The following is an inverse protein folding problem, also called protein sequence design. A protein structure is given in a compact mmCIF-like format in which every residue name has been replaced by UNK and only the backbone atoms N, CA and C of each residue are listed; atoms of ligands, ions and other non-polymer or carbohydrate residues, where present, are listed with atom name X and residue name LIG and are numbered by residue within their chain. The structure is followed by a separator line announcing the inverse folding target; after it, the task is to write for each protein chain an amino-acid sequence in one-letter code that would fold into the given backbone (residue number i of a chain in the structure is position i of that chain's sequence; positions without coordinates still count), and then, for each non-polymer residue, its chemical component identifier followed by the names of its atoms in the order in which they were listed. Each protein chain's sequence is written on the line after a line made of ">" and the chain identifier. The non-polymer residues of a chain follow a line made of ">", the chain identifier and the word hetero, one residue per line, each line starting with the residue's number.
data_IF_523390868331
#
_entry.id   IF_523390868331
#
_cell.length_a   1.000
_cell.length_b   1.000
_cell.length_c   1.000
_cell.angle_alpha   90.00
_cell.angle_beta   90.00
_cell.angle_gamma   90.00
#
_symmetry.space_group_name_H-M   'P 1'
#
loop_
_entity.id
_entity.type
_entity.pdbx_description
1 polymer ?
#
# COMPACT_ATOMS: atom_id res chain seq x y z
N UNK A 1 9.70 21.48 -3.08
CA UNK A 1 8.82 20.49 -2.14
C UNK A 1 10.28 20.60 -1.09
N UNK A 2 9.85 21.05 0.04
CA UNK A 2 10.65 20.99 1.48
C UNK A 2 10.99 20.18 2.34
N UNK A 3 9.86 18.86 2.30
CA UNK A 3 10.28 17.84 2.59
C UNK A 3 11.23 16.78 2.42
N UNK A 4 11.22 15.92 3.37
CA UNK A 4 12.50 14.68 2.55
C UNK A 4 13.35 14.94 1.39
N UNK A 5 14.15 15.87 1.09
CA UNK A 5 14.80 16.77 0.10
C UNK A 5 15.76 15.31 -0.77
N UNK A 6 16.58 13.81 0.36
CA UNK A 6 17.12 13.01 -0.62
C UNK A 6 16.10 12.36 -1.43
N UNK A 7 14.32 12.39 -0.91
CA UNK A 7 13.93 11.06 -1.35
C UNK A 7 13.10 11.72 -2.73
N UNK A 8 12.77 13.54 -2.87
CA UNK A 8 12.53 14.15 -3.88
C UNK A 8 13.62 13.64 -4.87
N UNK A 9 14.87 14.18 -4.70
CA UNK A 9 15.60 14.08 -5.94
C UNK A 9 15.70 12.35 -6.32
N UNK A 10 15.71 11.25 -5.42
CA UNK A 10 15.62 9.74 -5.66
C UNK A 10 14.54 9.74 -6.48
N UNK A 11 13.23 9.81 -6.19
CA UNK A 11 12.15 10.47 -6.62
C UNK A 11 12.27 10.84 -8.26
N UNK A 12 12.63 12.11 -8.38
CA UNK A 12 12.59 12.65 -9.69
C UNK A 12 14.20 11.75 -10.63
N UNK A 13 15.01 11.19 -10.02
CA UNK A 13 16.00 10.29 -10.93
C UNK A 13 15.06 9.61 -11.29
N UNK A 14 13.68 8.38 -10.96
CA UNK A 14 13.47 7.39 -11.62
C UNK A 14 12.24 8.03 -11.98
N UNK A 15 11.59 9.03 -12.42
CA UNK A 15 10.72 9.63 -13.38
C UNK A 15 11.39 9.54 -14.17
N UNK A 16 12.75 10.41 -14.65
CA UNK A 16 13.36 10.61 -15.68
C UNK A 16 13.85 9.31 -16.44
N UNK A 17 14.03 8.00 -15.82
CA UNK A 17 14.50 6.95 -15.66
C UNK A 17 13.58 5.86 -16.51
N UNK A 18 12.11 6.28 -16.03
CA UNK A 18 10.94 5.04 -16.60
C UNK A 18 10.62 6.04 -17.37
N UNK A 19 10.42 7.43 -17.72
CA UNK A 19 9.38 7.65 -18.51
C UNK A 19 10.33 9.32 -19.43
N UNK A 20 11.16 8.41 -20.16
CA UNK A 20 12.56 9.25 -20.65
C UNK A 20 11.51 10.10 -22.17
N UNK A 21 10.28 9.37 -22.83
CA UNK A 21 9.99 9.84 -23.68
C UNK A 21 8.65 11.65 -22.97
N UNK A 22 8.36 11.65 -21.90
CA UNK A 22 7.65 12.69 -21.19
C UNK A 22 8.82 13.66 -20.64
N UNK A 23 7.88 15.02 -21.22
CA UNK A 23 8.83 16.41 -21.32
C UNK A 23 9.13 16.80 -19.56
N UNK A 24 10.15 17.25 -19.71
CA UNK A 24 10.37 17.50 -18.00
C UNK A 24 9.86 18.23 -16.79
N UNK A 25 8.47 19.03 -17.21
CA UNK A 25 7.39 19.58 -17.04
C UNK A 25 6.61 18.70 -16.70
N UNK A 26 6.02 18.08 -17.42
CA UNK A 26 4.96 16.63 -17.31
C UNK A 26 5.56 15.97 -16.23
N UNK A 27 6.83 15.02 -16.11
CA UNK A 27 7.84 15.06 -14.69
C UNK A 27 7.70 15.46 -13.54
N UNK A 28 8.20 16.74 -13.48
CA UNK A 28 8.14 17.50 -12.21
C UNK A 28 6.45 17.70 -11.82
N UNK A 29 5.71 17.42 -12.50
CA UNK A 29 4.71 17.83 -12.29
C UNK A 29 3.69 15.82 -11.43
N UNK A 30 4.22 14.92 -11.65
CA UNK A 30 4.08 13.71 -11.82
C UNK A 30 4.83 13.60 -10.20
N UNK A 31 6.10 14.41 -10.39
CA UNK A 31 6.95 14.02 -9.30
C UNK A 31 6.08 15.26 -7.71
N UNK A 32 5.68 16.22 -7.84
CA UNK A 32 4.56 16.58 -7.13
C UNK A 32 3.30 15.58 -6.24
N UNK A 33 3.01 15.37 -7.68
CA UNK A 33 1.38 14.21 -7.48
C UNK A 33 2.08 13.24 -6.83
N UNK A 34 3.14 12.63 -7.01
CA UNK A 34 3.80 11.48 -6.40
C UNK A 34 4.19 11.52 -4.71
N UNK A 35 4.38 13.35 -4.37
CA UNK A 35 4.85 13.29 -2.94
C UNK A 35 3.04 14.05 -2.19
N UNK A 36 2.51 13.77 -3.30
CA UNK A 36 0.89 14.42 -2.58
C UNK A 36 0.06 12.99 -2.44
N UNK A 37 0.67 11.84 -3.07
CA UNK A 37 0.32 10.50 -2.62
C UNK A 37 1.14 9.95 -1.69
N UNK A 38 2.09 10.19 -1.20
CA UNK A 38 3.38 9.78 -0.19
C UNK A 38 2.35 10.87 1.00
N UNK A 39 1.87 11.70 1.26
CA UNK A 39 1.36 11.88 2.42
C UNK A 39 -0.20 12.25 2.31
N UNK A 40 -1.02 11.00 1.51
CA UNK A 40 -1.81 10.70 1.63
C UNK A 40 -1.76 9.07 2.08
N UNK A 41 -0.79 8.27 1.75
CA UNK A 41 -0.02 7.30 2.21
C UNK A 41 -0.31 6.87 4.18
N UNK A 42 0.40 8.35 4.57
CA UNK A 42 0.52 8.36 5.60
C UNK A 42 -0.68 8.33 6.34
N UNK A 43 -1.78 8.93 6.03
CA UNK A 43 -3.15 9.20 6.47
C UNK A 43 -3.87 7.47 6.36
N UNK A 44 -3.43 6.69 4.96
CA UNK A 44 -3.70 5.35 4.58
C UNK A 44 -4.05 4.45 5.65
N UNK A 45 -2.52 4.67 6.33
CA UNK A 45 -1.76 4.04 7.33
C UNK A 45 -2.53 3.68 8.49
N UNK A 46 -2.64 5.36 8.54
CA UNK A 46 -3.71 5.16 10.57
C UNK A 46 -5.26 4.66 9.73
N UNK A 47 -5.78 5.08 8.19
CA UNK A 47 -7.08 4.27 8.34
C UNK A 47 -7.49 3.05 8.14
N UNK A 48 -6.30 1.74 8.09
CA UNK A 48 -6.25 0.65 7.53
C UNK A 48 -5.95 0.43 8.77
N UNK A 49 -4.82 0.54 9.74
CA UNK A 49 -5.04 0.21 11.21
C UNK A 49 -5.93 0.61 12.15
N UNK A 50 -6.45 1.56 12.03
CA UNK A 50 -7.45 1.67 13.06
C UNK A 50 -9.46 1.89 12.69
N UNK A 51 -9.18 1.78 11.20
CA UNK A 51 -10.83 1.66 11.05
C UNK A 51 -11.80 0.29 11.03
N UNK A 52 -12.62 0.21 11.56
CA UNK A 52 -13.53 -0.68 11.51
C UNK A 52 -13.89 -1.18 10.19
N UNK A 53 -14.12 -2.53 9.69
CA UNK A 53 -14.20 -3.33 8.62
C UNK A 53 -15.62 -2.65 8.57
N UNK A 54 -16.74 -2.32 9.12
CA UNK A 54 -17.90 -1.67 9.02
C UNK A 54 -17.77 -0.77 7.77
N UNK A 55 -16.69 0.30 8.44
CA UNK A 55 -16.50 1.51 8.14
C UNK A 55 -15.81 1.14 6.77
N UNK A 56 -14.42 0.67 6.47
CA UNK A 56 -13.88 0.11 5.45
C UNK A 56 -14.31 0.05 4.09
N UNK A 57 -15.33 -0.87 4.56
CA UNK A 57 -16.02 -1.70 3.48
C UNK A 57 -17.08 -0.68 2.53
N UNK A 58 -16.77 0.55 2.60
CA UNK A 58 -17.64 1.85 2.10
C UNK A 58 -16.80 2.38 1.30
N UNK A 59 -15.55 2.18 1.30
CA UNK A 59 -14.43 2.78 0.72
C UNK A 59 -13.29 2.37 -0.02
N UNK A 60 -13.56 0.89 -1.07
CA UNK A 60 -13.09 0.12 -1.76
C UNK A 60 -13.85 -0.83 -2.41
N UNK A 61 -13.52 -0.90 -3.65
CA UNK A 61 -13.81 -1.80 -4.59
C UNK A 61 -13.10 -2.66 -4.97
N UNK A 62 -12.94 -4.24 -5.29
CA UNK A 62 -12.41 -5.28 -6.22
C UNK A 62 -13.11 -5.86 -7.01
N UNK A 63 -11.76 -5.82 -8.36
CA UNK A 63 -11.66 -6.04 -10.12
C UNK A 63 -11.02 -7.94 -9.77
N UNK A 64 -11.52 -8.56 -10.07
CA UNK A 64 -10.94 -9.87 -10.50
C UNK A 64 -10.83 -10.60 -9.46
N UNK A 65 -11.97 -10.33 -8.10
CA UNK A 65 -12.01 -11.30 -6.78
C UNK A 65 -12.31 -12.82 -7.29
N UNK A 66 -12.80 -12.71 -8.55
CA UNK A 66 -13.64 -14.16 -9.00
C UNK A 66 -12.43 -15.13 -9.12
N UNK A 67 -11.35 -14.72 -9.42
CA UNK A 67 -10.14 -15.56 -9.63
C UNK A 67 -9.56 -16.01 -7.97
N UNK A 68 -9.73 -15.11 -7.26
CA UNK A 68 -9.60 -16.01 -5.66
C UNK A 68 -10.90 -17.20 -5.65
N UNK A 69 -12.24 -16.82 -5.74
CA UNK A 69 -13.59 -18.03 -5.57
C UNK A 69 -12.93 -19.20 -6.10
N UNK A 70 -12.69 -18.38 -6.93
CA UNK A 70 -11.94 -19.77 -8.49
C UNK A 70 -11.28 -20.99 -7.81
N UNK A 71 -10.65 -20.43 -7.65
CA UNK A 71 -9.10 -21.30 -7.17
C UNK A 71 -9.45 -21.78 -5.63
N UNK A 72 -10.29 -21.10 -4.80
CA UNK A 72 -10.76 -21.70 -3.42
C UNK A 72 -11.62 -22.81 -3.95
N UNK A 73 -12.65 -22.78 -4.84
CA UNK A 73 -13.54 -23.91 -5.01
C UNK A 73 -12.61 -25.29 -5.66
N UNK A 74 -11.30 -24.63 -6.08
CA UNK A 74 -10.67 -25.77 -6.78
C UNK A 74 -9.54 -26.61 -5.89
N UNK A 75 -9.70 -26.21 -4.47
CA UNK A 75 -8.80 -26.19 -3.02
C UNK A 75 -7.02 -26.27 -3.70
N UNK A 76 -6.84 -25.14 -4.39
CA UNK A 76 -5.61 -24.76 -5.01
C UNK A 76 -5.05 -23.29 -4.24
N UNK A 77 -3.97 -23.81 -4.06
CA UNK A 77 -3.12 -22.31 -2.93
C UNK A 77 -2.96 -20.82 -3.93
N UNK A 78 -2.92 -20.32 -3.54
CA UNK A 78 -3.06 -19.05 -4.40
C UNK A 78 -1.65 -18.22 -3.38
N UNK A 79 -0.14 -17.78 -4.72
CA UNK A 79 0.24 -17.15 -4.01
C UNK A 79 0.11 -15.27 -4.91
N UNK A 80 -0.04 -14.73 -3.68
CA UNK A 80 -0.62 -13.31 -4.41
C UNK A 80 0.56 -12.42 -4.44
N UNK A 81 1.21 -12.06 -5.84
CA UNK A 81 2.04 -10.95 -5.53
C UNK A 81 1.75 -9.72 -5.91
N UNK A 82 2.15 -9.17 -4.65
CA UNK A 82 1.85 -7.46 -4.44
C UNK A 82 3.05 -6.75 -5.02
N UNK A 83 2.84 -4.90 -5.25
CA UNK A 83 3.49 -4.34 -5.84
C UNK A 83 3.33 -3.32 -4.51
N UNK A 84 4.41 -2.90 -4.25
CA UNK A 84 5.00 -1.57 -3.11
C UNK A 84 4.35 -0.75 -3.85
N UNK A 85 2.80 -0.23 -3.86
CA UNK A 85 2.21 0.80 -3.96
C UNK A 85 2.48 1.74 -2.74
N UNK A 86 1.97 3.21 -2.67
CA UNK A 86 1.83 4.12 -1.22
C UNK A 86 0.76 3.33 -0.58
N UNK A 87 -0.52 2.61 -0.82
CA UNK A 87 -1.59 2.87 -0.18
C UNK A 87 -1.19 1.23 0.39
N UNK A 88 -0.17 0.62 0.19
CA UNK A 88 0.27 -1.02 0.50
C UNK A 88 -0.47 -1.47 1.70
N UNK A 89 -0.44 -0.76 3.09
CA UNK A 89 -1.16 -1.07 3.82
C UNK A 89 -2.84 -1.45 3.82
N UNK A 90 -3.24 -0.49 3.42
CA UNK A 90 -4.75 -0.42 2.96
C UNK A 90 -5.04 -1.54 2.02
N UNK A 91 -4.19 -1.73 0.45
CA UNK A 91 -4.29 -2.81 0.04
C UNK A 91 -4.45 -4.13 0.81
N UNK A 92 -3.08 -4.20 1.73
CA UNK A 92 -2.85 -5.64 2.66
C UNK A 92 -3.96 -5.69 3.27
N UNK A 93 -4.75 -4.65 4.19
CA UNK A 93 -6.04 -4.62 4.86
C UNK A 93 -7.31 -5.25 4.33
N UNK A 94 -7.40 -4.50 3.09
CA UNK A 94 -8.68 -4.75 2.05
C UNK A 94 -8.86 -6.45 2.02
N UNK A 95 -7.22 -6.64 1.28
CA UNK A 95 -7.05 -8.41 0.69
C UNK A 95 -7.39 -9.37 2.28
N UNK A 96 -6.61 -9.10 3.14
CA UNK A 96 -6.91 -9.63 4.47
C UNK A 96 -8.04 -9.70 5.12
N UNK A 97 -8.86 -8.78 4.95
CA UNK A 97 -10.42 -8.92 5.12
C UNK A 97 -11.66 -9.50 4.02
N UNK A 98 -11.61 -9.77 3.30
CA UNK A 98 -11.71 -10.63 2.25
C UNK A 98 -10.99 -12.30 2.05
N UNK A 99 -10.11 -12.79 2.01
CA UNK A 99 -9.39 -13.57 2.42
C UNK A 99 -8.44 -13.55 3.48
N UNK A 100 -8.65 -14.69 4.87
CA UNK A 100 -7.30 -14.60 5.42
C UNK A 100 -6.53 -14.98 5.10
N UNK A 101 -4.85 -14.57 5.20
CA UNK A 101 -4.07 -15.50 4.91
C UNK A 101 -2.73 -15.28 5.83
N UNK A 102 -1.59 -15.81 5.43
CA UNK A 102 -0.32 -15.42 6.12
C UNK A 102 0.28 -14.19 5.61
N UNK A 103 0.50 -13.72 6.06
CA UNK A 103 1.92 -12.19 5.56
C UNK A 103 3.29 -12.53 5.91
N UNK A 104 4.03 -12.27 5.49
CA UNK A 104 5.48 -12.88 6.01
C UNK A 104 5.94 -11.06 6.62
N UNK A 105 6.23 -11.26 7.95
CA UNK A 105 6.11 -10.16 8.25
C UNK A 105 7.78 -9.91 9.12
N UNK A 106 8.99 -9.09 8.73
CA UNK A 106 10.34 -8.76 9.28
C UNK A 106 9.59 -7.57 10.55
N UNK A 107 10.38 -7.72 11.84
CA UNK A 107 10.20 -7.03 13.14
C UNK A 107 10.90 -5.55 12.38
N UNK A 108 10.23 -4.75 13.01
CA UNK A 108 10.59 -2.98 12.87
C UNK A 108 11.82 -2.52 13.52
N UNK A 109 13.05 -1.85 13.07
CA UNK A 109 13.98 -1.70 13.72
C UNK A 109 13.72 -0.86 14.41
N UNK A 110 12.67 -0.24 14.83
CA UNK A 110 12.34 0.50 16.34
C UNK A 110 10.85 -0.12 16.70
N UNK A 111 11.38 -0.64 18.17
CA UNK A 111 10.30 -1.29 18.85
C UNK A 111 9.16 -0.86 19.37
N UNK A 112 8.86 0.78 19.27
CA UNK A 112 7.86 1.92 19.58
C UNK A 112 6.82 1.55 18.06
N UNK A 113 7.71 1.68 17.26
CA UNK A 113 6.64 1.66 16.12
C UNK A 113 6.23 0.43 15.95
N UNK A 114 7.11 -0.59 15.88
CA UNK A 114 6.24 -2.36 16.13
C UNK A 114 5.33 -2.40 16.71
N UNK A 115 5.45 -2.11 18.30
CA UNK A 115 4.55 -2.33 18.87
C UNK A 115 2.75 -1.48 18.05
N UNK A 116 3.14 -0.13 17.73
CA UNK A 116 1.87 0.68 16.97
C UNK A 116 1.55 -0.44 16.10
N UNK A 117 2.12 -0.39 14.98
CA UNK A 117 2.03 -1.66 13.60
C UNK A 117 1.22 -3.01 14.56
N UNK A 118 1.72 -3.52 15.42
CA UNK A 118 0.85 -4.93 15.81
C UNK A 118 -0.18 -4.70 16.46
N UNK A 119 -0.50 -3.75 17.20
CA UNK A 119 -1.70 -2.92 18.11
C UNK A 119 -2.33 -2.61 16.48
N UNK A 120 -2.59 -1.83 15.86
CA UNK A 120 -3.08 -1.62 14.57
C UNK A 120 -3.51 -2.88 14.21
N UNK A 121 -2.44 -3.74 13.53
CA UNK A 121 -2.89 -5.20 12.61
C UNK A 121 -3.35 -6.47 13.26
N UNK A 122 -3.68 -6.03 14.90
CA UNK A 122 -3.79 -7.08 15.30
C UNK A 122 -5.44 -7.87 15.01
N UNK A 123 -6.04 -7.04 14.69
CA UNK A 123 -7.69 -7.24 13.70
C UNK A 123 -7.31 -7.96 12.45
N UNK A 124 -6.26 -8.58 12.07
CA UNK A 124 -5.45 -8.82 10.97
C UNK A 124 -4.76 -10.15 10.57
N UNK A 125 -4.76 -10.67 11.84
CA UNK A 125 -4.14 -11.53 12.26
C UNK A 125 -5.11 -12.57 13.03
#
# INVERSE_FOLDING_TARGET
>A
MRALPRRVTIARRNLELCFKALPAKEREKLLIKNFESVGMGVLETGIAWFWSDRRLRKWFTVTGYEHMESARAENKGVLLIGMHFLTLELGARIFGMLNPGIGVYRPNNNALYGLVADAGTSSLK
#
